data_IF_022633719675
#
_entry.id   IF_022633719675
#
_cell.length_a   1.000
_cell.length_b   1.000
_cell.length_c   1.000
_cell.angle_alpha   90.00
_cell.angle_beta   90.00
_cell.angle_gamma   90.00
#
_symmetry.space_group_name_H-M   'P 1'
#
loop_
_entity.id
_entity.type
_entity.pdbx_description
1 polymer ?
#
# COMPACT_ATOMS: atom_id res chain seq x y z
N UNK A 1 1.20 -8.64 -36.74
CA UNK A 1 0.26 -7.09 -37.06
C UNK A 1 1.64 -6.64 -35.72
N UNK A 2 1.94 -5.54 -36.02
CA UNK A 2 2.96 -4.73 -35.66
C UNK A 2 2.68 -3.78 -34.31
N UNK A 3 3.15 -4.32 -33.59
CA UNK A 3 2.96 -3.74 -32.05
C UNK A 3 3.66 -2.39 -32.10
N UNK A 4 2.41 -1.47 -32.13
CA UNK A 4 3.12 -0.04 -32.20
C UNK A 4 3.62 0.25 -30.82
N UNK A 5 5.13 0.67 -30.42
CA UNK A 5 5.07 0.73 -28.99
C UNK A 5 4.83 2.06 -28.08
N UNK A 6 4.63 2.92 -29.07
CA UNK A 6 3.71 4.28 -28.70
C UNK A 6 2.17 3.79 -28.17
N UNK A 7 1.89 3.02 -28.86
CA UNK A 7 0.47 2.80 -28.19
C UNK A 7 0.24 1.33 -26.85
N UNK A 8 1.65 0.98 -27.08
CA UNK A 8 2.01 0.09 -25.65
C UNK A 8 2.27 0.58 -24.58
N UNK A 9 3.08 1.97 -24.67
CA UNK A 9 3.50 2.46 -23.41
C UNK A 9 1.93 3.42 -22.90
N UNK A 10 1.15 4.20 -23.77
CA UNK A 10 -0.11 4.78 -23.18
C UNK A 10 -1.12 3.88 -22.46
N UNK A 11 -1.20 2.49 -23.08
CA UNK A 11 -1.74 1.43 -22.56
C UNK A 11 -1.96 1.35 -21.05
N UNK A 12 0.03 0.98 -20.84
CA UNK A 12 0.74 0.49 -19.42
C UNK A 12 0.40 1.67 -19.06
N UNK A 13 0.28 2.94 -18.87
CA UNK A 13 0.47 3.90 -18.38
C UNK A 13 -1.17 4.32 -17.25
N UNK A 14 -2.16 4.06 -18.17
CA UNK A 14 -3.75 3.94 -17.94
C UNK A 14 -3.72 2.85 -16.90
N UNK A 15 -3.21 1.61 -17.07
CA UNK A 15 -3.30 0.56 -16.43
C UNK A 15 -2.52 0.94 -14.74
N UNK A 16 -1.50 1.71 -14.80
CA UNK A 16 -0.68 2.11 -13.72
C UNK A 16 -1.31 3.71 -13.16
N UNK A 17 -2.20 3.85 -13.80
CA UNK A 17 -2.75 5.52 -13.08
C UNK A 17 -4.17 4.74 -12.09
N UNK A 18 -4.71 3.97 -12.99
CA UNK A 18 -5.78 3.05 -12.56
C UNK A 18 -5.42 2.15 -10.60
N UNK A 19 -4.58 1.18 -11.12
CA UNK A 19 -4.02 1.02 -10.02
C UNK A 19 -3.50 1.86 -8.87
N UNK A 20 -2.50 2.98 -9.21
CA UNK A 20 -2.39 3.74 -7.96
C UNK A 20 -3.41 4.27 -7.37
N UNK A 21 -4.87 4.76 -8.27
CA UNK A 21 -5.89 5.10 -7.48
C UNK A 21 -6.61 4.03 -6.36
N UNK A 22 -6.54 2.98 -7.38
CA UNK A 22 -7.20 1.75 -6.53
C UNK A 22 -6.39 1.74 -5.47
N UNK A 23 -5.10 1.31 -5.36
CA UNK A 23 -4.31 1.38 -4.31
C UNK A 23 -4.53 2.79 -2.78
N UNK A 24 -4.92 3.53 -3.53
CA UNK A 24 -5.05 5.31 -2.63
C UNK A 24 -6.59 4.67 -2.04
N UNK A 25 -7.57 4.48 -2.54
CA UNK A 25 -8.91 3.76 -2.03
C UNK A 25 -8.84 2.64 -0.87
N UNK A 26 -7.62 1.96 -1.04
CA UNK A 26 -7.49 1.16 -0.33
C UNK A 26 -6.90 1.93 1.22
N UNK A 27 -5.52 2.64 0.83
CA UNK A 27 -5.02 3.28 1.93
C UNK A 27 -5.94 4.28 2.28
N UNK A 28 -7.10 4.81 2.15
CA UNK A 28 -8.28 5.63 2.72
C UNK A 28 -9.28 4.70 3.68
N UNK A 29 -9.83 3.36 3.24
CA UNK A 29 -10.06 2.29 3.83
C UNK A 29 -9.04 1.96 5.33
N UNK A 30 -8.14 1.77 5.25
CA UNK A 30 -6.92 1.09 6.41
C UNK A 30 -6.80 2.32 7.31
N UNK A 31 -6.94 3.75 6.73
CA UNK A 31 -6.71 4.84 7.95
C UNK A 31 -8.26 5.12 8.43
N UNK A 32 -9.13 5.27 7.54
CA UNK A 32 -10.30 5.02 8.43
C UNK A 32 -10.69 3.77 9.46
N UNK A 33 -10.48 2.53 8.85
CA UNK A 33 -10.55 1.19 9.93
C UNK A 33 -9.39 1.46 11.34
N UNK A 34 -8.15 2.13 11.14
CA UNK A 34 -7.18 2.39 11.91
C UNK A 34 -7.75 3.67 12.88
N UNK A 35 -8.86 4.74 12.25
CA UNK A 35 -8.97 5.55 13.31
C UNK A 35 -10.34 5.36 14.33
N UNK A 36 -11.12 4.76 13.23
CA UNK A 36 -11.93 4.08 14.52
C UNK A 36 -11.93 2.93 15.26
N UNK A 37 -10.49 2.05 15.49
CA UNK A 37 -9.60 1.55 15.86
C UNK A 37 -8.83 2.04 17.19
N UNK A 38 -8.45 3.69 16.97
CA UNK A 38 -8.19 4.62 17.82
C UNK A 38 -9.18 5.09 18.89
N UNK A 39 -10.28 5.58 18.40
CA UNK A 39 -11.55 6.02 18.61
C UNK A 39 -12.41 4.96 20.11
N UNK A 40 -11.81 4.02 19.60
CA UNK A 40 -12.32 2.45 20.08
C UNK A 40 -13.90 2.37 20.04
N UNK A 41 -14.67 2.20 19.02
CA UNK A 41 -15.52 1.91 18.82
C UNK A 41 -16.13 0.78 18.72
N UNK A 42 -15.33 -0.60 18.67
CA UNK A 42 -15.60 -1.91 18.75
C UNK A 42 -14.94 -1.85 19.94
N UNK A 43 -15.66 -3.12 20.68
CA UNK A 43 -15.63 -3.84 21.84
C UNK A 43 -14.35 -4.75 21.61
N UNK A 44 -13.22 -4.76 22.29
CA UNK A 44 -11.71 -5.84 22.24
C UNK A 44 -10.78 -5.40 22.41
N UNK A 45 -9.85 -5.94 23.56
CA UNK A 45 -8.49 -5.41 23.52
C UNK A 45 -7.59 -4.56 22.45
N UNK A 46 -7.32 -5.28 21.05
CA UNK A 46 -6.88 -4.81 20.02
C UNK A 46 -7.76 -3.97 19.34
N UNK A 47 -8.97 -3.72 19.35
CA UNK A 47 -9.74 -2.46 19.15
C UNK A 47 -10.26 -1.41 19.92
N UNK A 48 -9.67 -1.28 20.73
CA UNK A 48 -9.48 0.19 21.66
C UNK A 48 -8.05 0.48 22.09
N UNK A 49 -7.85 1.27 21.97
CA UNK A 49 -6.87 2.26 22.69
C UNK A 49 -6.19 1.94 23.31
N UNK A 50 -7.17 2.69 24.62
CA UNK A 50 -6.80 1.89 26.25
C UNK A 50 -6.30 0.86 26.34
N UNK A 51 -6.97 -0.49 25.87
CA UNK A 51 -6.77 -1.57 26.42
C UNK A 51 -5.60 -2.51 25.44
N UNK A 52 -4.90 -2.11 24.22
CA UNK A 52 -3.83 -2.35 23.62
C UNK A 52 -2.45 -2.57 24.52
N UNK A 53 -1.87 -3.64 24.27
CA UNK A 53 -0.76 -3.83 24.82
C UNK A 53 0.38 -2.31 23.90
N UNK A 54 1.45 -1.80 24.48
CA UNK A 54 2.07 -0.68 24.07
C UNK A 54 2.49 -1.08 22.39
N UNK A 55 3.42 -1.81 22.28
CA UNK A 55 3.83 -1.96 21.09
C UNK A 55 2.34 -1.65 20.06
N UNK A 56 1.18 -2.18 20.03
CA UNK A 56 -0.19 -2.18 19.19
C UNK A 56 -0.51 -0.62 19.34
N UNK A 57 -0.55 0.37 20.29
CA UNK A 57 -0.56 1.90 20.51
C UNK A 57 0.29 2.44 19.58
N UNK A 58 1.70 2.52 19.72
CA UNK A 58 2.50 2.59 19.06
C UNK A 58 2.48 2.90 17.26
N UNK A 59 2.33 1.43 17.28
CA UNK A 59 1.60 1.05 15.75
C UNK A 59 0.45 1.39 15.08
N UNK A 60 -0.72 1.73 15.70
CA UNK A 60 -1.94 1.71 15.31
C UNK A 60 -1.93 3.95 15.43
N UNK A 61 -1.62 4.26 15.97
CA UNK A 61 -1.39 5.76 15.68
C UNK A 61 -0.56 6.18 14.82
N UNK A 62 0.96 5.53 14.76
CA UNK A 62 1.90 5.90 13.48
C UNK A 62 1.14 5.30 11.88
N UNK A 63 0.27 4.18 12.15
CA UNK A 63 0.13 3.66 10.71
C UNK A 63 -1.43 4.57 10.29
N UNK A 64 -2.36 5.08 11.50
CA UNK A 64 -3.30 6.14 10.98
C UNK A 64 -2.81 7.58 10.38
N UNK A 65 -1.73 8.00 10.57
CA UNK A 65 -1.05 8.90 10.07
C UNK A 65 -0.59 8.68 8.69
N UNK A 66 0.31 7.62 8.67
CA UNK A 66 1.21 7.47 7.52
C UNK A 66 0.21 6.31 6.54
N UNK A 67 -1.12 5.99 6.34
CA UNK A 67 -2.17 5.67 5.65
C UNK A 67 -2.68 6.77 4.67
N UNK A 68 -3.26 7.62 5.47
CA UNK A 68 -3.32 9.51 4.85
C UNK A 68 -2.86 10.16 4.08
N UNK A 69 -1.57 10.24 4.58
CA UNK A 69 -0.69 10.54 3.88
C UNK A 69 -0.31 9.83 2.27
N UNK A 70 -0.18 8.38 2.50
CA UNK A 70 -0.07 7.30 1.03
C UNK A 70 -1.20 7.86 0.25
N UNK A 71 -1.90 7.60 0.83
CA UNK A 71 -3.03 8.12 0.22
C UNK A 71 -3.33 9.46 -0.61
N UNK A 72 -2.64 10.63 0.00
CA UNK A 72 -2.60 11.50 -1.30
C UNK A 72 -1.82 11.79 -1.97
N UNK A 73 -0.47 10.88 -1.79
CA UNK A 73 0.81 10.65 -2.42
C UNK A 73 0.40 9.73 -3.60
N UNK A 74 -0.24 9.08 -3.59
CA UNK A 74 -1.01 7.82 -4.37
C UNK A 74 -1.90 8.07 -5.60
N UNK A 75 -2.79 9.55 -4.69
CA UNK A 75 -3.48 10.22 -5.96
C UNK A 75 -2.99 11.30 -6.59
N UNK A 76 -2.03 11.70 -6.34
CA UNK A 76 -1.55 12.54 -6.70
C UNK A 76 -0.61 11.74 -8.00
N UNK A 77 -0.59 10.41 -7.82
CA UNK A 77 1.04 10.03 -8.86
C UNK A 77 2.05 10.50 -8.39
N UNK A 78 2.28 10.28 -6.63
CA UNK A 78 3.46 11.08 -6.18
C UNK A 78 4.69 9.86 -5.77
N UNK A 79 6.12 9.58 -6.02
CA UNK A 79 6.80 8.40 -5.99
C UNK A 79 6.66 8.18 -4.45
N UNK A 80 6.78 9.56 -3.56
CA UNK A 80 6.62 9.45 -2.16
C UNK A 80 5.60 8.78 -1.58
N UNK A 81 4.44 8.28 -2.14
CA UNK A 81 3.28 7.80 -1.70
C UNK A 81 3.27 6.70 -2.13
N UNK A 82 4.08 5.77 -2.44
CA UNK A 82 4.21 4.57 -2.90
C UNK A 82 5.65 4.13 -1.70
N UNK A 83 6.45 4.96 -1.12
CA UNK A 83 7.56 4.48 -0.47
C UNK A 83 7.08 4.47 1.38
N UNK A 84 5.63 5.34 1.18
CA UNK A 84 4.96 5.32 2.99
C UNK A 84 3.98 4.41 2.70
N UNK A 85 3.53 3.87 1.29
CA UNK A 85 2.42 2.83 1.67
C UNK A 85 3.31 1.58 2.04
N UNK A 86 4.48 1.45 1.07
CA UNK A 86 5.29 0.35 1.33
C UNK A 86 6.03 0.08 2.64
N UNK A 87 6.22 1.51 3.40
CA UNK A 87 6.49 1.78 4.76
C UNK A 87 5.74 0.88 5.80
N UNK A 88 4.68 1.56 5.19
CA UNK A 88 3.13 1.19 6.52
C UNK A 88 2.76 -0.08 6.60
N UNK A 89 2.70 -0.67 4.91
CA UNK A 89 2.47 -2.37 4.76
C UNK A 89 3.73 -3.13 5.68
N UNK A 90 4.91 -2.62 5.65
CA UNK A 90 6.20 -3.61 6.26
C UNK A 90 6.10 -3.58 7.60
N UNK A 91 5.96 -2.36 8.14
CA UNK A 91 5.83 -1.98 9.49
C UNK A 91 4.45 -2.79 10.07
N UNK A 92 3.10 -2.80 9.52
CA UNK A 92 2.10 -3.66 10.12
C UNK A 92 2.21 -4.88 9.59
N UNK A 93 3.42 -6.11 8.74
CA UNK A 93 3.55 -7.11 8.40
C UNK A 93 4.27 -7.62 9.71
N UNK A 94 5.60 -6.64 10.37
CA UNK A 94 6.61 -6.95 10.92
C UNK A 94 5.97 -7.08 12.48
N UNK A 95 5.18 -6.43 12.84
CA UNK A 95 3.89 -6.09 13.81
C UNK A 95 3.11 -7.49 13.92
N UNK A 96 2.40 -7.48 13.01
CA UNK A 96 1.10 -8.71 12.78
C UNK A 96 2.53 -10.30 13.26
N UNK A 97 3.88 -10.39 12.23
CA UNK A 97 4.66 -11.51 12.68
C UNK A 97 4.75 -11.54 13.97
N UNK A 98 5.14 -10.63 14.72
CA UNK A 98 5.98 -10.54 15.67
C UNK A 98 4.92 -10.67 16.90
N UNK A 99 3.95 -10.38 16.69
CA UNK A 99 2.65 -10.83 18.37
C UNK A 99 2.00 -11.49 18.23
N UNK A 100 1.29 -11.85 17.35
CA UNK A 100 0.51 -13.10 16.48
C UNK A 100 0.11 -13.67 15.48
N UNK A 101 0.96 -14.69 14.57
CA UNK A 101 0.86 -15.24 13.20
C UNK A 101 -0.31 -15.64 13.02
N UNK A 102 -1.08 -16.06 14.08
CA UNK A 102 -2.05 -17.42 13.84
C UNK A 102 -3.15 -16.69 13.48
N UNK A 103 -3.80 -15.20 14.26
CA UNK A 103 -5.17 -14.74 13.95
C UNK A 103 -5.45 -14.18 12.87
N UNK A 104 -4.29 -13.18 12.08
CA UNK A 104 -4.67 -12.20 10.86
C UNK A 104 -4.26 -12.79 9.91
N UNK A 105 -3.84 -14.31 9.02
CA UNK A 105 -3.30 -14.03 7.89
C UNK A 105 -3.56 -13.33 6.32
N UNK A 106 -5.25 -13.24 6.46
CA UNK A 106 -5.36 -12.41 5.77
C UNK A 106 -5.04 -10.91 5.42
N UNK A 107 -5.02 -10.31 6.25
CA UNK A 107 -4.01 -8.71 6.02
C UNK A 107 -3.06 -8.89 5.69
N UNK A 108 -2.03 -10.23 5.82
CA UNK A 108 -1.27 -10.13 5.07
C UNK A 108 -0.25 -10.90 3.89
N UNK A 109 -1.85 -11.09 3.44
CA UNK A 109 -2.11 -11.61 1.96
C UNK A 109 -2.32 -10.60 0.99
N UNK A 110 -3.29 -9.77 1.77
CA UNK A 110 -3.59 -8.75 0.68
C UNK A 110 -1.99 -7.63 0.52
N UNK A 111 -1.65 -7.10 1.96
CA UNK A 111 -0.29 -6.21 1.50
C UNK A 111 0.53 -7.05 0.71
N UNK A 112 1.00 -8.50 0.94
CA UNK A 112 1.73 -8.81 -0.51
C UNK A 112 1.63 -9.09 -1.44
N UNK A 113 -0.16 -9.27 -1.62
CA UNK A 113 -0.54 -9.36 -2.92
C UNK A 113 -0.48 -7.91 -4.30
N UNK A 114 -0.77 -6.89 -3.31
CA UNK A 114 -0.16 -5.81 -3.72
C UNK A 114 1.22 -5.06 -3.96
N UNK A 115 2.06 -5.77 -2.60
CA UNK A 115 3.42 -5.27 -3.14
C UNK A 115 3.76 -6.34 -4.16
N UNK A 116 3.71 -7.50 -4.70
CA UNK A 116 3.86 -8.09 -5.77
C UNK A 116 3.20 -7.18 -7.32
N UNK A 117 1.91 -7.33 -7.14
CA UNK A 117 1.59 -6.12 -7.91
C UNK A 117 2.40 -4.92 -8.22
N UNK A 118 2.76 -4.04 -7.82
CA UNK A 118 3.20 -2.77 -7.60
C UNK A 118 4.72 -3.18 -8.53
N UNK A 119 5.54 -4.14 -7.75
CA UNK A 119 7.12 -4.48 -7.98
C UNK A 119 7.03 -5.11 -9.33
N UNK A 120 6.17 -5.87 -10.12
CA UNK A 120 5.49 -6.01 -11.29
C UNK A 120 5.54 -5.28 -12.44
N UNK A 121 4.58 -4.22 -11.52
CA UNK A 121 4.76 -2.77 -13.07
C UNK A 121 5.82 -2.21 -12.67
N UNK A 122 6.67 -1.92 -11.79
CA UNK A 122 7.53 -0.57 -11.43
C UNK A 122 8.82 -1.99 -12.31
N UNK A 123 8.70 -2.71 -12.24
CA UNK A 123 9.90 -3.49 -13.19
C UNK A 123 9.71 -3.41 -15.02
N UNK A 124 7.85 -3.67 -14.95
CA UNK A 124 7.88 -3.61 -16.40
C UNK A 124 8.10 -1.86 -17.22
N UNK A 125 7.93 -1.04 -16.23
CA UNK A 125 7.87 0.52 -16.99
C UNK A 125 9.39 0.68 -16.75
N UNK A 126 10.43 0.16 -16.15
CA UNK A 126 11.97 0.04 -15.96
C UNK A 126 12.52 -0.25 -17.18
N UNK A 127 12.43 -1.87 -17.68
CA UNK A 127 12.17 -2.14 -18.92
C UNK A 127 11.95 -1.77 -20.26
N UNK A 128 10.81 -1.09 -20.19
CA UNK A 128 10.19 -0.01 -21.22
C UNK A 128 11.21 1.26 -21.62
N UNK A 129 11.59 1.28 -20.46
CA UNK A 129 12.22 2.58 -20.37
C UNK A 129 13.88 2.59 -20.91
N UNK A 130 14.48 1.28 -20.46
CA UNK A 130 16.09 0.58 -21.17
C UNK A 130 15.95 0.21 -22.40
N UNK A 131 14.66 -0.04 -23.11
CA UNK A 131 14.43 -0.45 -24.29
C UNK A 131 14.71 0.97 -25.26
N UNK A 132 13.99 1.92 -24.98
CA UNK A 132 13.89 3.16 -25.77
C UNK A 132 14.89 3.70 -25.68
N UNK A 133 16.19 3.68 -24.97
CA UNK A 133 17.52 4.04 -25.02
C UNK A 133 18.43 3.64 -25.80
N UNK A 134 18.28 2.12 -26.27
CA UNK A 134 18.81 1.17 -27.28
C UNK A 134 18.70 1.77 -28.08
N UNK A 135 17.31 1.83 -28.78
CA UNK A 135 17.00 1.95 -29.90
C UNK A 135 16.63 3.68 -30.51
N UNK A 136 17.60 4.40 -29.81
CA UNK A 136 17.81 5.81 -29.68
C UNK A 136 19.01 6.58 -30.40
#
# INVERSE_FOLDING_TARGET
>A
MTNNPQKQTKKINLIYNYYLRFLALICLGLSVLYWIRLVGVFPGELWRFDLMPWPWQFLSATLAIIYPIALIGLWMYSPWGIILWCIAALTETIAICSFNFVYQPFMLIFHGMLFLVLITLQIIMMMISSKKSYNG
#
